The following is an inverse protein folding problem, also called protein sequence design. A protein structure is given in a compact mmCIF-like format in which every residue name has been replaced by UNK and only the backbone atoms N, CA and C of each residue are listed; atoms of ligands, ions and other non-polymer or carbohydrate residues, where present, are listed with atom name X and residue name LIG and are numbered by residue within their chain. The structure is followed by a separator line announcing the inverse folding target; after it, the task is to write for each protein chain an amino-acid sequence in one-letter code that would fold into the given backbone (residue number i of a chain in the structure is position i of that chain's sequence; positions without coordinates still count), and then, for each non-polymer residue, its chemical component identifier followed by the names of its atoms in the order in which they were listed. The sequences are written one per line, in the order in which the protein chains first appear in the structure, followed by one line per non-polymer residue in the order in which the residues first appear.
data_IF_730821010273
#
_entry.id   IF_730821010273
#
_cell.length_a   1.000
_cell.length_b   1.000
_cell.length_c   1.000
_cell.angle_alpha   90.00
_cell.angle_beta   90.00
_cell.angle_gamma   90.00
#
_symmetry.space_group_name_H-M   'P 1'
#
loop_
_entity.id
_entity.type
_entity.pdbx_description
1 polymer ?
#
# COMPACT_ATOMS: atom_id res chain seq x y z
N UNK A 1 -15.74 33.40 -38.60
CA UNK A 1 -14.31 33.57 -37.83
C UNK A 1 -15.30 32.67 -36.51
N UNK A 2 -16.14 32.88 -35.95
CA UNK A 2 -16.76 32.60 -34.62
C UNK A 2 -16.88 30.61 -34.32
N UNK A 3 -16.73 30.20 -35.86
CA UNK A 3 -16.82 28.48 -35.39
C UNK A 3 -15.17 28.21 -35.29
N UNK A 4 -13.97 28.78 -35.64
CA UNK A 4 -12.83 28.33 -35.29
C UNK A 4 -13.00 28.69 -33.92
N UNK A 5 -13.24 29.61 -33.31
CA UNK A 5 -12.74 29.93 -31.84
C UNK A 5 -13.76 28.92 -31.02
N UNK A 6 -14.76 28.74 -31.84
CA UNK A 6 -15.74 27.33 -30.59
C UNK A 6 -15.37 25.81 -31.08
N UNK A 7 -14.45 25.85 -31.75
CA UNK A 7 -13.57 23.95 -31.95
C UNK A 7 -12.56 24.29 -31.16
N UNK A 8 -11.66 25.51 -31.19
CA UNK A 8 -10.43 25.64 -30.43
C UNK A 8 -11.28 25.52 -28.93
N UNK A 9 -12.06 25.81 -28.56
CA UNK A 9 -12.37 25.89 -26.94
C UNK A 9 -12.86 24.10 -26.75
N UNK A 10 -13.57 23.76 -27.83
CA UNK A 10 -14.23 22.29 -27.98
C UNK A 10 -12.73 21.35 -27.62
N UNK A 11 -12.25 21.41 -28.50
CA UNK A 11 -10.94 20.48 -28.21
C UNK A 11 -10.13 20.91 -27.28
N UNK A 12 -9.87 22.02 -26.94
CA UNK A 12 -9.04 22.29 -25.63
C UNK A 12 -10.26 21.77 -24.19
N UNK A 13 -11.07 21.69 -24.22
CA UNK A 13 -12.07 20.98 -23.20
C UNK A 13 -11.45 19.52 -23.27
N UNK A 14 -11.89 19.00 -24.66
CA UNK A 14 -11.81 17.56 -24.62
C UNK A 14 -10.72 16.94 -24.41
N UNK A 15 -9.41 17.77 -24.53
CA UNK A 15 -8.07 17.41 -24.17
C UNK A 15 -8.08 17.29 -22.66
N UNK A 16 -8.49 18.43 -22.18
CA UNK A 16 -8.62 18.40 -20.51
C UNK A 16 -8.90 17.66 -19.70
N UNK A 17 -10.16 17.09 -20.24
CA UNK A 17 -10.92 16.19 -19.55
C UNK A 17 -10.24 14.84 -20.09
N UNK A 18 -10.10 14.23 -21.09
CA UNK A 18 -8.82 13.14 -21.50
C UNK A 18 -7.67 12.84 -20.95
N UNK A 19 -7.14 14.21 -20.39
CA UNK A 19 -5.91 14.18 -19.65
C UNK A 19 -6.23 14.21 -18.05
N UNK A 20 -7.37 14.61 -17.86
CA UNK A 20 -7.56 14.52 -16.16
C UNK A 20 -8.04 13.23 -15.75
N UNK A 21 -8.86 12.58 -17.16
CA UNK A 21 -9.21 11.27 -17.06
C UNK A 21 -7.81 10.28 -16.91
N UNK A 22 -7.10 10.50 -17.43
CA UNK A 22 -5.54 9.06 -17.65
C UNK A 22 -4.94 9.82 -16.32
N UNK A 23 -4.78 10.96 -15.67
CA UNK A 23 -3.96 11.49 -14.70
C UNK A 23 -4.91 10.50 -13.27
N UNK A 24 -6.17 10.82 -13.44
CA UNK A 24 -6.61 10.42 -12.22
C UNK A 24 -7.22 8.94 -11.73
N UNK A 25 -6.82 8.14 -13.01
CA UNK A 25 -6.47 6.66 -13.06
C UNK A 25 -5.38 6.65 -13.50
N UNK A 26 -4.28 6.93 -13.64
CA UNK A 26 -2.75 6.35 -13.25
C UNK A 26 -2.84 6.49 -11.41
N UNK A 27 -3.26 7.80 -10.96
CA UNK A 27 -2.91 8.30 -9.64
C UNK A 27 -3.33 6.93 -8.86
N UNK A 28 -4.61 6.80 -9.31
CA UNK A 28 -5.59 5.77 -8.06
C UNK A 28 -4.85 4.55 -8.35
N UNK A 29 -4.50 4.03 -9.69
CA UNK A 29 -4.14 2.63 -9.91
C UNK A 29 -2.52 2.69 -8.97
N UNK A 30 -1.85 3.75 -8.65
CA UNK A 30 -0.45 3.53 -7.91
C UNK A 30 -0.85 3.91 -6.59
N UNK A 31 -2.01 4.86 -6.13
CA UNK A 31 -2.11 4.74 -4.98
C UNK A 31 -2.72 3.11 -4.12
N UNK A 32 -3.65 2.30 -5.21
CA UNK A 32 -4.38 1.52 -4.67
C UNK A 32 -3.14 0.10 -4.37
N UNK A 33 -2.34 0.07 -5.53
CA UNK A 33 -0.92 -0.86 -5.70
C UNK A 33 0.45 -0.37 -4.34
N UNK A 34 0.28 0.67 -4.12
CA UNK A 34 1.03 0.95 -2.80
C UNK A 34 0.16 0.82 -1.38
N UNK A 35 -0.99 1.21 -1.30
CA UNK A 35 -1.82 0.70 -0.25
C UNK A 35 -1.80 -1.57 -0.03
N UNK A 36 -2.28 -1.57 -1.19
CA UNK A 36 -1.97 -3.31 -1.16
C UNK A 36 -0.46 -3.94 -0.59
N UNK A 37 0.66 -3.13 -1.55
CA UNK A 37 2.08 -3.51 -1.25
C UNK A 37 1.89 -3.24 0.70
N UNK A 38 1.59 -2.46 0.81
CA UNK A 38 1.49 -2.17 2.36
C UNK A 38 1.09 -3.08 3.46
N UNK A 39 -0.23 -3.43 2.92
CA UNK A 39 -1.00 -3.82 3.59
C UNK A 39 -0.57 -5.90 3.77
N UNK A 40 -0.18 -6.34 2.57
CA UNK A 40 0.75 -7.55 2.10
C UNK A 40 2.20 -7.55 2.96
N UNK A 41 2.67 -6.68 2.64
CA UNK A 41 3.77 -6.48 3.56
C UNK A 41 4.04 -6.36 5.27
N UNK A 42 2.38 -5.64 6.05
CA UNK A 42 2.40 -6.02 7.27
C UNK A 42 1.63 -7.56 7.37
N UNK A 43 0.72 -8.32 6.72
CA UNK A 43 0.01 -9.79 6.96
C UNK A 43 1.57 -10.27 7.14
N UNK A 44 2.40 -10.65 5.84
CA UNK A 44 3.54 -11.28 5.66
C UNK A 44 4.57 -10.94 6.96
N UNK A 45 4.84 -10.14 8.04
CA UNK A 45 5.32 -10.24 8.69
C UNK A 45 4.90 -10.34 10.42
N UNK A 46 3.46 -10.56 10.25
CA UNK A 46 2.65 -11.17 11.43
C UNK A 46 2.39 -12.16 11.44
N UNK A 47 2.15 -12.99 9.85
CA UNK A 47 2.24 -14.94 9.80
C UNK A 47 3.00 -14.99 10.02
N UNK A 48 4.30 -14.43 9.41
CA UNK A 48 6.10 -15.28 9.74
C UNK A 48 6.26 -15.48 11.46
N UNK A 49 6.32 -13.94 11.93
CA UNK A 49 6.19 -14.05 13.10
C UNK A 49 5.38 -14.99 14.26
N UNK A 50 4.07 -15.29 14.00
CA UNK A 50 3.50 -16.39 14.36
C UNK A 50 3.45 -17.61 13.88
N UNK A 51 3.93 -17.97 12.81
CA UNK A 51 4.65 -19.45 12.58
C UNK A 51 5.85 -19.66 12.99
N UNK A 52 6.96 -18.56 13.49
CA UNK A 52 8.08 -19.06 14.38
C UNK A 52 7.77 -19.01 15.66
N UNK A 53 6.94 -18.37 16.39
CA UNK A 53 6.30 -18.06 17.57
C UNK A 53 5.75 -19.87 17.54
N UNK A 54 4.83 -20.30 16.81
CA UNK A 54 3.96 -21.40 16.91
C UNK A 54 5.05 -22.48 16.98
N UNK A 55 6.13 -22.69 16.07
CA UNK A 55 7.07 -23.80 15.77
C UNK A 55 8.11 -23.85 17.24
N UNK A 56 8.34 -22.77 18.02
CA UNK A 56 9.34 -22.74 18.99
C UNK A 56 8.29 -22.94 20.43
N UNK A 57 7.01 -22.89 19.88
CA UNK A 57 6.24 -23.09 21.77
C UNK A 57 5.92 -25.00 21.25
N UNK A 58 6.14 -25.26 20.19
CA UNK A 58 5.55 -26.67 19.92
C UNK A 58 6.96 -27.31 20.32
N UNK A 59 7.97 -27.18 19.92
CA UNK A 59 9.45 -27.38 20.34
C UNK A 59 9.94 -27.60 22.46
N UNK A 60 9.69 -26.24 22.80
CA UNK A 60 9.58 -25.65 24.12
C UNK A 60 8.35 -26.34 24.76
N UNK A 61 7.36 -26.41 24.46
CA UNK A 61 6.25 -26.95 25.20
C UNK A 61 5.89 -26.03 25.83
N UNK A 62 5.85 -24.59 25.18
CA UNK A 62 5.19 -23.14 25.95
C UNK A 62 4.34 -22.37 25.14
N UNK A 63 3.30 -23.41 24.57
CA UNK A 63 2.55 -23.08 23.86
C UNK A 63 1.01 -22.35 24.81
N UNK A 64 0.47 -21.34 24.54
CA UNK A 64 1.09 -20.25 23.64
C UNK A 64 1.66 -18.53 23.69
N UNK A 65 2.53 -19.01 25.03
CA UNK A 65 3.13 -18.25 25.24
C UNK A 65 4.21 -17.18 24.43
N UNK A 66 4.73 -18.16 23.14
CA UNK A 66 5.83 -17.68 22.08
C UNK A 66 5.19 -17.13 21.33
N UNK A 67 4.07 -18.09 20.73
CA UNK A 67 3.07 -17.00 19.69
C UNK A 67 2.74 -16.03 20.13
N UNK A 68 2.17 -15.68 21.21
CA UNK A 68 1.75 -14.31 21.77
C UNK A 68 2.72 -13.26 21.69
N UNK A 69 4.44 -13.26 21.73
CA UNK A 69 5.29 -12.67 21.94
C UNK A 69 5.62 -12.44 20.73
N UNK A 70 5.79 -13.27 20.16
CA UNK A 70 6.44 -13.46 18.31
C UNK A 70 5.35 -12.76 17.11
N UNK A 71 3.81 -12.97 17.99
CA UNK A 71 2.86 -12.21 17.17
C UNK A 71 2.79 -10.74 17.64
N UNK A 72 3.33 -10.16 18.64
CA UNK A 72 3.58 -8.77 19.17
C UNK A 72 4.54 -7.76 18.20
N UNK A 73 5.76 -8.66 18.37
CA UNK A 73 7.20 -8.73 17.34
C UNK A 73 6.88 -8.31 15.86
N UNK A 74 5.76 -9.23 15.55
CA UNK A 74 5.59 -9.14 14.15
C UNK A 74 4.82 -8.11 13.96
N UNK A 75 3.91 -8.21 14.63
CA UNK A 75 2.71 -6.58 14.39
C UNK A 75 3.63 -5.19 14.60
N UNK A 76 4.53 -5.14 15.86
CA UNK A 76 5.41 -4.06 15.48
C UNK A 76 6.70 -3.57 14.19
N UNK A 77 7.45 -5.12 14.11
CA UNK A 77 8.11 -4.91 12.60
C UNK A 77 7.29 -4.61 11.32
N UNK A 78 5.64 -5.25 11.10
CA UNK A 78 5.06 -4.68 10.02
C UNK A 78 4.82 -3.28 9.98
N UNK A 79 4.46 -2.33 11.14
CA UNK A 79 3.68 -1.27 11.27
C UNK A 79 5.48 -0.50 10.85
N UNK A 80 6.47 -0.85 11.90
CA UNK A 80 7.60 0.29 11.19
C UNK A 80 7.89 -0.22 10.19
N UNK A 81 7.63 -1.19 9.20
CA UNK A 81 8.06 -1.32 7.26
C UNK A 81 6.90 -0.73 6.86
N UNK A 82 5.59 -0.35 7.38
CA UNK A 82 4.81 0.37 6.58
C UNK A 82 4.71 1.90 6.88
N UNK A 83 5.18 1.97 7.66
CA UNK A 83 5.66 3.51 7.97
C UNK A 83 6.69 4.15 7.34
N UNK A 84 8.14 3.14 7.22
CA UNK A 84 8.63 3.21 6.77
C UNK A 84 8.77 3.71 4.88
N UNK A 85 8.09 2.33 5.05
CA UNK A 85 7.10 2.74 2.84
C UNK A 85 6.67 4.07 2.78
N UNK A 86 5.78 4.21 3.88
CA UNK A 86 4.69 5.77 3.65
C UNK A 86 5.88 7.59 3.86
N UNK A 87 6.71 7.45 4.83
CA UNK A 87 7.41 7.92 4.53
C UNK A 87 8.90 8.08 3.27
N UNK A 88 9.19 7.27 2.90
CA UNK A 88 9.71 6.90 1.70
C UNK A 88 8.85 7.89 0.67
N UNK A 89 7.94 7.64 0.53
CA UNK A 89 7.06 7.75 -0.52
C UNK A 89 6.47 9.54 -0.52
N UNK A 90 7.13 9.82 0.35
CA UNK A 90 6.76 11.55 1.02
C UNK A 90 7.75 11.96 0.88
N UNK A 91 8.50 11.34 0.81
CA UNK A 91 10.36 12.33 0.80
C UNK A 91 10.66 11.99 -0.54
N UNK A 92 10.23 11.55 -1.90
CA UNK A 92 10.48 11.65 -3.19
C UNK A 92 9.43 12.40 -3.86
#
# INVERSE_FOLDING_TARGET
MSEKKFKTRLEIAKKKFANKNNENSVNKSSVLGAAFKMSTEFVAAVAVGTIIGFIFDNWFGTKPWLILIFFFVGVVAGILNVVKSAKNMQIK
#
